data_IF_430898270467
#
_entry.id   IF_430898270467
#
_cell.length_a   1.000
_cell.length_b   1.000
_cell.length_c   1.000
_cell.angle_alpha   90.00
_cell.angle_beta   90.00
_cell.angle_gamma   90.00
#
_symmetry.space_group_name_H-M   'P 1'
#
loop_
_entity.id
_entity.type
_entity.pdbx_description
1 polymer ?
#
# COMPACT_ATOMS: atom_id res chain seq x y z
N UNK A 1 -23.85 -8.80 -23.93
CA UNK A 1 -24.84 -8.54 -22.73
C UNK A 1 -23.47 -8.54 -21.74
N UNK A 2 -23.47 -7.70 -21.17
CA UNK A 2 -22.97 -7.03 -20.10
C UNK A 2 -21.63 -7.42 -19.43
N UNK A 3 -20.45 -7.35 -19.86
CA UNK A 3 -19.45 -7.16 -19.19
C UNK A 3 -19.28 -6.64 -17.79
N UNK A 4 -19.49 -7.88 -16.78
CA UNK A 4 -19.27 -7.23 -15.15
C UNK A 4 -17.95 -7.43 -14.65
N UNK A 5 -17.22 -6.52 -15.56
CA UNK A 5 -15.47 -6.60 -14.55
C UNK A 5 -15.62 -6.66 -13.33
N UNK A 6 -15.71 -7.29 -12.25
CA UNK A 6 -15.83 -7.46 -11.18
C UNK A 6 -14.11 -7.18 -10.54
N UNK A 7 -13.74 -5.83 -10.22
CA UNK A 7 -12.91 -4.99 -9.61
C UNK A 7 -12.29 -6.25 -8.53
N UNK A 8 -11.70 -7.40 -8.81
CA UNK A 8 -11.58 -8.72 -7.62
C UNK A 8 -9.83 -7.93 -6.90
N UNK A 9 -10.52 -7.35 -6.01
CA UNK A 9 -9.46 -6.82 -4.78
C UNK A 9 -8.78 -7.85 -4.06
N UNK A 10 -7.87 -9.03 -4.53
CA UNK A 10 -7.46 -9.92 -3.81
C UNK A 10 -7.01 -9.39 -2.33
N UNK A 11 -7.19 -10.33 -1.46
CA UNK A 11 -7.04 -9.61 -0.36
C UNK A 11 -5.39 -10.55 0.10
N UNK A 12 -4.65 -9.37 0.85
CA UNK A 12 -3.15 -9.45 0.92
C UNK A 12 -3.19 -9.41 2.76
N UNK A 13 -2.02 -9.85 3.03
CA UNK A 13 -1.86 -9.59 4.30
C UNK A 13 -0.42 -8.58 4.47
N UNK A 14 -0.78 -7.72 5.68
CA UNK A 14 0.47 -6.71 5.91
C UNK A 14 1.64 -7.00 6.98
N UNK A 15 2.89 -7.10 5.63
CA UNK A 15 3.74 -7.76 6.65
C UNK A 15 4.38 -6.76 7.66
N UNK A 16 3.86 -5.58 7.71
CA UNK A 16 3.74 -4.21 9.11
C UNK A 16 3.20 -5.11 10.37
N UNK A 17 2.08 -5.14 10.22
CA UNK A 17 0.68 -5.56 10.82
C UNK A 17 -0.06 -6.74 10.99
N UNK A 18 0.34 -7.78 9.94
CA UNK A 18 -0.29 -8.74 9.90
C UNK A 18 -1.98 -8.44 9.70
N UNK A 19 -2.39 -7.09 9.47
CA UNK A 19 -3.97 -6.88 9.15
C UNK A 19 -4.18 -7.01 7.56
N UNK A 20 -5.10 -8.38 7.57
CA UNK A 20 -5.97 -8.17 5.71
C UNK A 20 -6.53 -7.08 5.01
N UNK A 21 -6.12 -6.68 3.83
CA UNK A 21 -6.01 -5.56 3.24
C UNK A 21 -6.81 -6.04 1.92
N UNK A 22 -7.49 -5.22 1.20
CA UNK A 22 -7.90 -5.61 -0.82
C UNK A 22 -6.62 -5.31 -0.81
N UNK A 23 -5.94 -5.83 -1.82
CA UNK A 23 -4.96 -5.21 -2.68
C UNK A 23 -5.41 -5.26 -4.08
N UNK A 24 -5.50 -3.82 -4.47
CA UNK A 24 -6.20 -4.23 -6.10
C UNK A 24 -5.03 -3.97 -7.30
N UNK A 25 -3.96 -4.77 -6.88
CA UNK A 25 -2.69 -4.74 -8.13
C UNK A 25 -3.29 -5.80 -9.14
N UNK A 26 -4.31 -6.68 -8.66
CA UNK A 26 -5.21 -7.46 -9.79
C UNK A 26 -6.46 -6.99 -10.43
N UNK A 27 -6.78 -5.28 -10.03
CA UNK A 27 -8.02 -5.26 -10.14
C UNK A 27 -7.60 -3.61 -11.04
N UNK A 28 -6.76 -4.12 -11.44
CA UNK A 28 -6.28 -2.94 -12.68
C UNK A 28 -6.00 -1.75 -11.72
N UNK A 29 -6.48 -1.30 -10.95
CA UNK A 29 -6.33 -0.31 -10.02
C UNK A 29 -5.92 -0.57 -8.56
N UNK A 30 -4.77 -0.77 -7.86
CA UNK A 30 -4.46 -0.44 -7.04
C UNK A 30 -4.55 1.15 -6.05
N UNK A 31 -4.86 1.14 -4.81
CA UNK A 31 -4.94 1.83 -4.34
C UNK A 31 -3.50 3.02 -3.72
N UNK A 32 -3.06 1.90 -3.03
CA UNK A 32 -1.31 2.04 -3.16
C UNK A 32 -1.00 3.15 -4.34
N UNK A 33 -1.16 3.05 -5.55
CA UNK A 33 -0.80 3.98 -6.69
C UNK A 33 -1.31 5.56 -6.96
N UNK A 34 -2.48 5.31 -5.61
CA UNK A 34 -3.16 6.87 -5.82
C UNK A 34 -2.58 7.53 -4.85
N UNK A 35 -1.90 6.64 -3.57
CA UNK A 35 -1.32 7.40 -2.04
C UNK A 35 -0.16 8.25 -2.57
N UNK A 36 -0.32 9.68 -2.28
CA UNK A 36 1.17 10.39 -2.11
C UNK A 36 2.26 9.98 -1.23
N UNK A 37 2.58 9.32 -1.64
CA UNK A 37 4.22 8.95 -0.46
C UNK A 37 5.34 10.06 -1.14
N UNK A 38 6.23 10.27 -0.29
CA UNK A 38 7.53 10.89 -0.24
C UNK A 38 8.49 10.14 -0.89
N UNK A 39 9.04 10.44 -1.47
CA UNK A 39 10.50 9.95 -2.12
C UNK A 39 11.29 9.01 -0.86
N UNK A 40 11.06 9.72 0.30
CA UNK A 40 12.11 9.19 1.38
C UNK A 40 11.29 8.02 2.00
N UNK A 41 9.69 8.19 2.22
CA UNK A 41 8.91 6.99 2.57
C UNK A 41 9.15 5.77 1.35
N UNK A 42 8.82 6.36 0.21
CA UNK A 42 8.99 5.20 -0.46
C UNK A 42 10.27 4.75 -0.84
N UNK A 43 11.44 5.03 -0.46
CA UNK A 43 12.41 4.10 -0.66
C UNK A 43 13.01 3.73 0.93
N UNK A 44 12.45 4.56 1.89
CA UNK A 44 12.00 3.60 3.51
C UNK A 44 11.52 2.10 3.52
N UNK A 45 10.38 2.49 3.52
CA UNK A 45 9.61 1.38 2.88
C UNK A 45 9.91 0.00 2.15
N UNK A 46 10.68 0.34 0.55
CA UNK A 46 11.28 -0.53 0.22
C UNK A 46 12.19 -1.32 0.69
N UNK A 47 13.35 -0.40 1.39
CA UNK A 47 14.39 -1.13 2.14
C UNK A 47 14.18 -1.73 3.13
N UNK A 48 12.65 -1.30 4.16
CA UNK A 48 12.39 -2.13 5.40
C UNK A 48 11.54 -3.29 4.78
N UNK A 49 10.57 -3.12 4.00
CA UNK A 49 9.75 -3.91 3.61
C UNK A 49 9.32 -4.73 1.75
N UNK A 50 9.61 -6.11 1.74
CA UNK A 50 9.08 -6.52 0.75
C UNK A 50 8.33 -6.72 -0.29
N UNK A 51 7.10 -7.04 0.83
CA UNK A 51 5.98 -7.27 0.49
C UNK A 51 4.90 -6.07 0.43
N UNK A 52 3.49 -6.68 0.74
CA UNK A 52 2.32 -6.13 0.51
C UNK A 52 2.29 -4.60 2.03
N UNK A 53 1.77 -3.73 1.96
CA UNK A 53 1.53 -2.99 2.94
C UNK A 53 0.13 -2.25 2.93
N UNK A 54 -0.57 -2.66 4.41
CA UNK A 54 -1.82 -1.82 4.33
C UNK A 54 -2.08 -0.04 4.11
N UNK A 55 -3.08 0.46 3.67
CA UNK A 55 -2.96 1.80 4.01
C UNK A 55 -2.30 2.49 4.99
N UNK A 56 -3.04 2.10 6.43
CA UNK A 56 -2.64 2.67 7.62
C UNK A 56 -1.45 2.23 8.28
N UNK A 57 -0.52 1.17 7.49
CA UNK A 57 1.04 1.13 7.93
C UNK A 57 1.60 1.80 6.71
N UNK A 58 1.06 2.56 5.14
CA UNK A 58 1.57 2.84 4.93
C UNK A 58 1.98 4.41 4.93
N UNK A 59 0.39 5.30 5.53
CA UNK A 59 0.31 6.30 6.11
C UNK A 59 1.05 6.28 7.08
N UNK A 60 1.48 5.29 8.09
CA UNK A 60 2.27 5.83 9.40
C UNK A 60 3.65 5.90 9.05
N UNK A 61 4.17 5.01 8.18
CA UNK A 61 5.23 4.68 7.56
C UNK A 61 5.66 6.48 6.79
N UNK A 62 4.82 6.81 6.10
CA UNK A 62 5.11 7.92 5.42
C UNK A 62 5.23 9.14 6.35
N UNK A 63 4.60 9.32 7.42
CA UNK A 63 4.25 10.12 9.13
C UNK A 63 5.58 10.23 9.47
N UNK A 64 6.04 9.02 10.03
CA UNK A 64 7.06 8.78 10.51
C UNK A 64 8.40 9.03 10.11
N UNK A 65 8.89 8.92 8.58
CA UNK A 65 9.86 9.58 8.11
C UNK A 65 9.85 11.04 7.89
N UNK A 66 8.58 11.48 7.51
CA UNK A 66 8.88 12.76 7.60
C UNK A 66 9.02 13.87 8.74
N UNK A 67 9.00 12.95 10.50
CA UNK A 67 9.17 13.62 11.11
C UNK A 67 10.85 13.21 11.55
N UNK A 68 10.89 12.32 10.72
CA UNK A 68 12.73 12.13 10.97
C UNK A 68 13.51 12.68 10.31
N UNK A 69 13.26 13.33 9.23
CA UNK A 69 13.69 14.41 8.43
C UNK A 69 13.57 16.06 8.58
N UNK A 70 13.21 16.65 9.98
CA UNK A 70 13.21 17.90 10.05
C UNK A 70 13.84 17.74 11.89
#
# INVERSE_FOLDING_TARGET
MAENAETKVEQKQCEACGERFGCGANADRCWCTSVELTADAAAALKSSYSDCLCPKCLDKQNEDVKKRSI
#
